data_IF_910418476888
#
_entry.id   IF_910418476888
#
_cell.length_a   1.000
_cell.length_b   1.000
_cell.length_c   1.000
_cell.angle_alpha   90.00
_cell.angle_beta   90.00
_cell.angle_gamma   90.00
#
_symmetry.space_group_name_H-M   'P 1'
#
loop_
_entity.id
_entity.type
_entity.pdbx_description
1 polymer ?
#
# COMPACT_ATOMS: atom_id res chain seq x y z
N UNK A 1 13.97 5.74 -8.70
CA UNK A 1 15.37 6.91 -8.59
C UNK A 1 16.25 6.95 -6.52
N UNK A 2 17.47 6.41 -7.05
CA UNK A 2 17.76 6.19 -5.49
C UNK A 2 17.93 7.92 -5.49
N UNK A 3 17.69 8.35 -4.28
CA UNK A 3 18.34 9.71 -3.28
C UNK A 3 20.11 9.92 -2.80
N UNK A 4 20.29 10.45 -3.55
CA UNK A 4 21.82 10.88 -2.26
C UNK A 4 21.35 11.34 -1.17
N UNK A 5 22.25 11.57 -0.08
CA UNK A 5 22.39 11.52 1.08
C UNK A 5 21.43 12.89 1.11
N UNK A 6 22.18 14.01 0.11
CA UNK A 6 21.52 15.61 0.12
C UNK A 6 21.11 15.86 0.01
N UNK A 7 20.31 14.76 -1.28
CA UNK A 7 18.98 14.99 -1.83
C UNK A 7 17.88 14.41 -0.71
N UNK A 8 18.02 13.31 0.27
CA UNK A 8 17.22 12.95 1.22
C UNK A 8 16.97 14.30 2.20
N UNK A 9 18.12 14.27 2.60
CA UNK A 9 17.79 15.87 3.66
C UNK A 9 17.07 16.63 3.15
N UNK A 10 17.16 16.92 1.85
CA UNK A 10 16.80 18.26 1.39
C UNK A 10 15.30 18.36 1.46
N UNK A 11 14.76 16.76 0.68
CA UNK A 11 13.53 16.40 0.25
C UNK A 11 12.68 16.13 1.59
N UNK A 12 13.03 15.36 2.48
CA UNK A 12 12.32 15.67 4.04
C UNK A 12 12.53 17.04 4.54
N UNK A 13 13.25 17.84 4.69
CA UNK A 13 13.14 19.35 4.58
C UNK A 13 11.72 19.86 4.15
N UNK A 14 11.34 20.04 2.92
CA UNK A 14 10.71 20.17 1.84
C UNK A 14 9.25 19.64 2.04
N UNK A 15 9.10 18.41 2.43
CA UNK A 15 8.09 17.65 2.95
C UNK A 15 7.85 17.88 3.92
N UNK A 16 8.26 18.57 5.40
CA UNK A 16 8.06 18.93 6.29
C UNK A 16 7.90 20.23 6.47
N UNK A 17 8.40 20.94 5.64
CA UNK A 17 7.59 22.66 5.34
C UNK A 17 6.23 22.70 4.71
N UNK A 18 5.92 21.65 3.78
CA UNK A 18 4.69 21.70 3.55
C UNK A 18 3.40 21.01 4.48
N UNK A 19 4.34 20.24 5.37
CA UNK A 19 3.35 19.53 6.60
C UNK A 19 4.16 19.39 7.80
N UNK A 20 4.10 20.46 8.37
CA UNK A 20 5.18 20.72 9.34
C UNK A 20 5.20 20.01 11.05
N UNK A 21 3.51 19.31 10.70
CA UNK A 21 3.52 18.48 11.92
C UNK A 21 3.96 16.78 11.27
N UNK A 22 4.15 16.16 10.29
CA UNK A 22 5.00 15.35 9.57
C UNK A 22 6.71 15.84 10.02
N UNK A 23 7.13 15.24 11.33
CA UNK A 23 8.50 15.14 11.68
C UNK A 23 9.50 14.63 10.72
N UNK A 24 10.40 15.72 10.63
CA UNK A 24 11.67 15.00 9.60
C UNK A 24 12.46 14.03 9.93
N UNK A 25 12.43 13.58 10.91
CA UNK A 25 12.95 11.82 11.19
C UNK A 25 12.27 11.05 10.79
N UNK A 26 10.63 11.20 10.91
CA UNK A 26 9.98 10.03 10.19
C UNK A 26 10.04 10.02 8.92
N UNK A 27 10.40 11.41 8.12
CA UNK A 27 9.78 11.51 6.87
C UNK A 27 11.27 10.70 6.74
N UNK A 28 12.30 11.16 7.19
CA UNK A 28 14.05 11.06 6.44
C UNK A 28 13.85 9.38 6.76
N UNK A 29 13.17 8.38 7.62
CA UNK A 29 13.39 7.25 7.70
C UNK A 29 12.63 6.23 6.37
N UNK A 30 11.14 7.14 6.45
CA UNK A 30 10.29 6.57 5.01
C UNK A 30 11.62 6.39 3.96
N UNK A 31 12.15 7.68 3.51
CA UNK A 31 13.22 8.07 2.49
C UNK A 31 14.25 7.33 2.29
N UNK A 32 14.87 6.77 3.41
CA UNK A 32 16.06 6.06 3.51
C UNK A 32 15.78 4.15 3.38
N UNK A 33 14.12 4.19 3.92
CA UNK A 33 13.31 2.64 3.29
C UNK A 33 13.41 2.48 1.89
N UNK A 34 13.05 3.28 1.78
CA UNK A 34 12.71 3.47 -0.36
C UNK A 34 14.00 3.47 -0.82
N UNK A 35 14.87 4.33 -0.37
CA UNK A 35 16.20 4.11 -1.13
C UNK A 35 16.77 2.60 -0.53
N UNK A 36 16.36 1.57 0.49
CA UNK A 36 17.18 0.43 0.76
C UNK A 36 15.68 -0.74 -0.52
N UNK A 37 15.00 -0.21 -1.51
CA UNK A 37 14.38 -1.19 -2.17
C UNK A 37 14.67 -0.40 -3.40
N UNK A 38 13.76 -0.07 -4.46
CA UNK A 38 13.39 0.65 -5.35
C UNK A 38 13.67 2.00 -5.81
N UNK A 39 13.41 2.83 -4.90
CA UNK A 39 14.01 3.83 -4.96
C UNK A 39 12.44 4.85 -4.61
N UNK A 40 12.47 5.94 -4.76
CA UNK A 40 11.44 6.76 -5.21
C UNK A 40 10.82 6.36 -6.88
N UNK A 41 9.27 6.67 -6.93
CA UNK A 41 8.86 6.63 -8.23
C UNK A 41 8.91 8.10 -9.21
N UNK A 42 10.25 8.40 -9.02
CA UNK A 42 10.44 9.70 -9.99
C UNK A 42 11.96 9.27 -10.73
N UNK A 43 10.76 10.38 -11.81
CA UNK A 43 12.05 10.31 -13.15
C UNK A 43 13.64 11.00 -12.27
N UNK A 44 13.70 12.44 -11.57
CA UNK A 44 14.27 13.15 -11.01
C UNK A 44 14.51 13.44 -10.36
N UNK A 45 15.20 14.60 -9.43
CA UNK A 45 14.94 15.02 -8.09
C UNK A 45 13.55 16.02 -7.96
N UNK A 46 13.94 16.87 -9.41
CA UNK A 46 12.16 17.72 -9.36
C UNK A 46 11.04 17.04 -9.53
N UNK A 47 11.46 15.96 -9.79
CA UNK A 47 9.94 15.49 -9.99
C UNK A 47 9.72 14.73 -8.66
N UNK A 48 10.68 14.23 -8.05
CA UNK A 48 10.68 13.46 -6.64
C UNK A 48 9.76 14.72 -5.82
N UNK A 49 10.11 16.05 -5.93
CA UNK A 49 9.78 17.20 -5.17
C UNK A 49 8.38 17.67 -5.68
N UNK A 50 7.98 17.97 -6.85
CA UNK A 50 6.82 18.31 -7.27
C UNK A 50 5.75 17.08 -6.80
N UNK A 51 6.35 15.72 -6.90
CA UNK A 51 5.20 14.84 -6.68
C UNK A 51 4.95 14.63 -4.84
N UNK A 52 6.06 14.62 -4.27
CA UNK A 52 6.08 14.74 -3.01
C UNK A 52 5.62 15.92 -1.90
N UNK A 53 5.41 16.87 -2.91
CA UNK A 53 4.50 18.30 -2.37
C UNK A 53 2.86 18.16 -2.48
N UNK A 54 2.66 17.42 -3.75
CA UNK A 54 1.53 17.53 -4.34
C UNK A 54 0.58 16.17 -3.20
N UNK A 55 1.45 15.02 -3.33
CA UNK A 55 0.84 13.94 -2.16
C UNK A 55 0.59 14.71 -0.23
N UNK A 56 1.68 15.50 -0.09
CA UNK A 56 1.31 16.48 1.29
C UNK A 56 0.23 17.09 1.12
N UNK A 57 0.14 18.12 0.08
CA UNK A 57 -0.54 19.41 0.45
C UNK A 57 -2.13 18.85 -0.30
N UNK A 58 -2.28 17.39 -1.31
CA UNK A 58 -3.57 16.23 -1.40
C UNK A 58 -4.68 16.99 -0.51
N UNK A 59 -5.66 18.14 -1.00
CA UNK A 59 -7.16 17.92 0.00
C UNK A 59 -7.93 17.55 -1.10
N UNK A 60 -9.01 17.51 -0.13
CA UNK A 60 -10.65 16.72 -0.85
C UNK A 60 -11.49 17.72 -0.72
N UNK A 61 -12.60 17.62 -0.86
CA UNK A 61 -13.50 18.46 -1.70
C UNK A 61 -13.79 19.03 -0.47
N UNK A 62 -13.94 18.91 0.55
CA UNK A 62 -13.85 19.72 2.04
C UNK A 62 -12.70 20.65 2.67
N UNK A 63 -11.73 20.55 1.66
CA UNK A 63 -10.53 21.54 2.19
C UNK A 63 -9.33 20.30 3.13
N UNK A 64 -9.89 19.31 3.03
CA UNK A 64 -9.50 18.31 4.48
C UNK A 64 -8.11 17.91 3.68
N UNK A 65 -6.95 17.76 4.48
CA UNK A 65 -6.04 16.90 3.65
C UNK A 65 -6.29 15.54 3.61
N UNK A 66 -6.21 14.89 2.24
CA UNK A 66 -5.88 13.41 1.79
C UNK A 66 -5.27 12.24 2.60
N UNK A 67 -3.81 13.09 2.94
CA UNK A 67 -2.61 12.22 3.66
C UNK A 67 -2.91 12.66 4.43
N UNK A 68 -3.27 11.98 5.73
CA UNK A 68 -2.50 12.42 7.51
C UNK A 68 -1.32 11.89 7.66
N UNK A 69 -0.36 11.58 7.13
CA UNK A 69 0.98 10.54 7.63
C UNK A 69 1.71 10.45 6.46
N UNK A 70 2.75 10.51 6.46
CA UNK A 70 4.04 10.72 5.41
C UNK A 70 4.14 8.88 4.65
N UNK A 71 3.57 8.07 5.71
CA UNK A 71 3.86 6.36 5.36
C UNK A 71 4.14 6.32 4.07
N UNK A 72 2.86 6.69 3.28
CA UNK A 72 2.82 5.91 2.24
C UNK A 72 3.75 6.90 0.93
N UNK A 73 4.04 7.81 0.71
CA UNK A 73 4.61 8.94 -0.22
C UNK A 73 5.43 8.75 -0.87
N UNK A 74 6.19 7.51 -0.75
CA UNK A 74 7.46 6.58 -1.12
C UNK A 74 6.91 5.98 -2.59
N UNK A 75 5.66 5.51 -2.16
CA UNK A 75 4.68 4.26 -3.28
C UNK A 75 4.23 4.99 -4.11
N UNK A 76 4.22 3.95 -5.48
CA UNK A 76 3.41 4.61 -6.54
C UNK A 76 2.14 4.78 -6.55
N UNK A 77 1.78 6.09 -7.05
CA UNK A 77 0.49 6.55 -7.07
C UNK A 77 0.06 8.06 -7.79
N UNK A 78 -0.76 8.66 -7.97
CA UNK A 78 -1.44 9.59 -9.06
C UNK A 78 -0.41 10.16 -8.90
N UNK A 79 0.06 10.79 -7.69
CA UNK A 79 0.97 11.89 -7.48
C UNK A 79 2.45 11.92 -8.02
N UNK A 80 2.57 10.88 -8.50
CA UNK A 80 3.82 10.65 -9.31
C UNK A 80 3.77 10.75 -10.31
N UNK A 81 1.92 10.12 -11.08
CA UNK A 81 2.26 9.88 -12.60
C UNK A 81 1.31 11.36 -12.80
N UNK A 82 1.27 11.94 -12.12
CA UNK A 82 0.36 13.25 -12.81
C UNK A 82 1.31 14.39 -12.49
N UNK A 83 2.34 14.53 -11.31
CA UNK A 83 3.06 15.47 -11.85
C UNK A 83 4.84 15.29 -13.07
N UNK A 84 4.45 13.80 -13.20
CA UNK A 84 5.56 13.44 -13.99
C UNK A 84 5.79 14.64 -15.41
N UNK A 85 7.41 14.28 -15.51
CA UNK A 85 7.57 15.85 -16.98
C UNK A 85 6.97 15.03 -18.26
N UNK A 86 5.92 15.93 -18.72
CA UNK A 86 5.43 15.13 -20.29
C UNK A 86 6.86 15.41 -21.13
N UNK A 87 6.57 14.37 -21.75
CA UNK A 87 7.57 14.19 -23.17
C UNK A 87 8.59 13.82 -22.91
N UNK A 88 9.03 13.18 -21.46
CA UNK A 88 10.40 12.80 -21.00
C UNK A 88 10.02 11.04 -20.97
N UNK A 89 9.12 10.42 -21.52
CA UNK A 89 9.04 9.00 -21.51
C UNK A 89 9.26 8.48 -20.17
N UNK A 90 8.73 9.34 -19.45
CA UNK A 90 8.11 8.40 -18.23
C UNK A 90 7.14 7.50 -17.71
N UNK A 91 7.72 6.26 -17.66
CA UNK A 91 6.39 5.23 -17.49
C UNK A 91 6.36 5.15 -15.91
N UNK A 92 5.28 5.02 -15.53
CA UNK A 92 4.30 5.13 -13.76
C UNK A 92 5.31 3.38 -13.69
N UNK A 93 5.76 3.68 -12.42
CA UNK A 93 6.10 2.31 -11.79
C UNK A 93 4.80 1.33 -11.61
N UNK A 94 4.59 0.27 -12.21
CA UNK A 94 4.03 -0.65 -12.18
C UNK A 94 3.06 -0.68 -10.45
N UNK A 95 1.78 -0.40 -10.63
CA UNK A 95 0.95 -0.68 -9.71
C UNK A 95 0.58 -1.83 -9.08
N UNK A 96 0.65 -2.53 -7.76
CA UNK A 96 0.44 -3.90 -7.41
C UNK A 96 -1.07 -3.90 -8.05
N UNK A 97 -1.39 -5.11 -8.82
CA UNK A 97 -2.58 -5.77 -8.91
C UNK A 97 -3.61 -6.26 -8.08
N UNK A 98 -5.11 -6.18 -7.64
CA UNK A 98 -5.66 -6.64 -7.14
C UNK A 98 -5.48 -8.21 -7.42
N UNK A 99 -4.96 -9.04 -5.98
CA UNK A 99 -5.14 -10.16 -5.74
C UNK A 99 -6.08 -11.69 -6.22
N UNK A 100 -7.40 -11.14 -6.49
CA UNK A 100 -8.56 -11.13 -6.64
C UNK A 100 -8.85 -11.01 -8.11
N UNK A 101 -8.72 -9.79 -8.56
CA UNK A 101 -9.46 -8.42 -9.46
C UNK A 101 -8.08 -8.66 -10.47
N UNK A 102 -7.73 -8.97 -10.92
CA UNK A 102 -5.94 -9.54 -11.74
C UNK A 102 -5.95 -8.08 -12.47
N UNK A 103 -6.96 -7.67 -13.18
CA UNK A 103 -7.43 -6.45 -14.17
C UNK A 103 -7.48 -5.26 -13.66
N UNK A 104 -7.55 -4.77 -12.14
CA UNK A 104 -7.66 -3.72 -11.55
C UNK A 104 -6.55 -3.85 -10.84
N UNK A 105 -6.15 -2.85 -10.07
CA UNK A 105 -5.04 -1.98 -9.13
C UNK A 105 -5.90 -2.58 -7.41
N UNK A 106 -4.93 -3.05 -6.95
CA UNK A 106 -4.98 -3.38 -5.48
C UNK A 106 -6.01 -2.21 -4.96
N UNK A 107 -5.06 -1.08 -4.86
CA UNK A 107 -5.61 -0.06 -4.38
C UNK A 107 -6.68 0.89 -4.37
N UNK A 108 -7.12 0.34 -5.53
CA UNK A 108 -8.93 1.00 -6.47
C UNK A 108 -9.52 0.22 -6.98
N UNK A 109 -9.42 -1.35 -6.52
CA UNK A 109 -9.87 -2.29 -7.36
C UNK A 109 -11.82 -2.16 -7.01
N UNK A 110 -12.80 -1.79 -7.59
CA UNK A 110 -14.14 -1.50 -7.93
C UNK A 110 -14.51 -2.86 -7.11
N UNK A 111 -14.52 -4.18 -7.38
CA UNK A 111 -15.26 -5.12 -6.55
C UNK A 111 -14.94 -5.23 -5.70
N UNK A 112 -13.76 -4.89 -4.76
CA UNK A 112 -13.45 -4.80 -3.58
C UNK A 112 -14.19 -3.77 -2.61
N UNK A 113 -14.07 -2.39 -3.65
CA UNK A 113 -14.46 -1.39 -3.29
C UNK A 113 -16.40 -1.74 -2.48
N UNK A 114 -16.85 -2.47 -3.75
CA UNK A 114 -18.10 -2.92 -3.72
C UNK A 114 -18.37 -3.76 -2.47
N UNK A 115 -17.10 -4.89 -2.16
CA UNK A 115 -17.48 -6.10 -1.03
C UNK A 115 -17.29 -4.90 0.31
N UNK A 116 -16.78 -3.64 0.66
CA UNK A 116 -16.23 -3.30 1.35
C UNK A 116 -17.47 -2.21 1.79
N UNK A 117 -18.89 -1.86 0.85
CA UNK A 117 -19.68 -1.09 1.10
C UNK A 117 -20.76 -2.38 1.35
N UNK A 118 -20.83 -3.45 1.05
CA UNK A 118 -21.50 -4.44 1.24
C UNK A 118 -21.57 -4.97 2.52
N UNK A 119 -20.49 -5.02 3.37
CA UNK A 119 -19.87 -5.36 4.21
C UNK A 119 -19.56 -6.71 4.42
N UNK A 120 -18.93 -7.27 2.89
CA UNK A 120 -18.37 -8.92 2.94
C UNK A 120 -17.14 -8.60 3.17
N UNK A 121 -16.57 -7.43 3.01
CA UNK A 121 -14.99 -7.38 3.73
C UNK A 121 -14.82 -6.36 4.47
N UNK A 122 -13.87 -6.23 5.25
CA UNK A 122 -13.30 -5.23 5.63
C UNK A 122 -12.34 -4.36 4.89
N UNK A 123 -12.38 -2.96 5.73
CA UNK A 123 -11.51 -2.20 4.83
C UNK A 123 -9.84 -2.32 4.64
N UNK A 124 -9.35 -2.69 5.61
CA UNK A 124 -7.92 -3.02 5.61
C UNK A 124 -7.55 -4.44 4.21
N UNK A 125 -8.49 -4.66 3.80
CA UNK A 125 -8.30 -6.12 3.55
C UNK A 125 -8.61 -5.34 1.54
N UNK A 126 -8.51 -4.53 1.24
CA UNK A 126 -9.05 -3.62 0.21
C UNK A 126 -7.70 -4.42 -1.06
N UNK A 127 -8.18 -4.88 -2.54
CA UNK A 127 -6.95 -5.52 -3.12
C UNK A 127 -6.66 -7.05 -2.85
N UNK A 128 -6.35 -7.14 -1.58
CA UNK A 128 -5.68 -8.26 -0.82
C UNK A 128 -6.72 -9.27 -1.11
N UNK A 129 -6.18 -11.01 -1.25
CA UNK A 129 -6.89 -11.79 -1.40
C UNK A 129 -7.25 -12.38 0.20
N UNK A 130 -8.71 -12.39 0.60
CA UNK A 130 -9.76 -12.65 1.65
C UNK A 130 -9.43 -14.37 1.78
N UNK A 131 -8.81 -15.08 2.66
CA UNK A 131 -8.69 -15.88 2.94
C UNK A 131 -10.21 -16.15 3.37
N UNK A 132 -10.78 -17.53 2.90
CA UNK A 132 -12.08 -18.01 3.41
C UNK A 132 -11.85 -18.36 4.70
N UNK A 133 -12.74 -17.77 5.65
CA UNK A 133 -12.59 -18.49 7.03
C UNK A 133 -12.75 -20.05 6.79
N UNK A 134 -11.44 -20.53 7.30
CA UNK A 134 -11.90 -22.23 7.29
C UNK A 134 -12.86 -22.56 8.66
N UNK A 135 -14.12 -22.88 8.05
CA UNK A 135 -15.45 -23.24 9.37
C UNK A 135 -14.38 -24.06 10.24
N UNK A 136 -14.22 -23.30 11.43
CA UNK A 136 -13.42 -24.43 12.62
C UNK A 136 -14.88 -25.34 12.81
N UNK A 137 -15.04 -26.44 12.28
CA UNK A 137 -16.23 -27.55 12.96
C UNK A 137 -15.35 -28.27 13.83
N UNK A 138 -15.45 -28.17 15.03
CA UNK A 138 -14.34 -28.80 15.76
C UNK A 138 -14.89 -30.17 16.08
N UNK A 139 -16.56 -30.31 15.77
CA UNK A 139 -16.84 -31.23 15.87
C UNK A 139 -16.15 -32.72 14.83
N UNK A 140 -16.23 -32.08 13.58
CA UNK A 140 -15.52 -33.32 12.44
C UNK A 140 -14.38 -33.42 13.22
N UNK A 141 -13.68 -33.15 13.32
CA UNK A 141 -12.12 -32.96 13.53
C UNK A 141 -12.15 -34.32 14.91
N UNK A 142 -12.59 -34.08 15.67
CA UNK A 142 -13.08 -35.26 16.85
C UNK A 142 -13.70 -36.53 16.41
N UNK A 143 -14.51 -36.53 15.62
CA UNK A 143 -15.48 -37.49 15.19
C UNK A 143 -14.78 -38.20 14.19
N UNK A 144 -13.67 -37.63 13.20
CA UNK A 144 -12.77 -38.06 12.39
C UNK A 144 -11.98 -38.87 13.67
N UNK A 145 -10.61 -38.53 14.26
CA UNK A 145 -9.99 -39.02 15.65
C UNK A 145 -10.95 -40.09 16.35
N UNK A 146 -11.94 -40.03 16.35
CA UNK A 146 -12.55 -41.44 17.08
C UNK A 146 -12.86 -42.33 16.36
N UNK A 147 -12.90 -41.93 14.93
CA UNK A 147 -13.38 -43.03 13.91
C UNK A 147 -11.68 -43.48 13.09
N UNK A 148 -10.82 -43.13 13.62
CA UNK A 148 -9.66 -43.60 13.21
C UNK A 148 -9.33 -44.42 14.19
N UNK A 149 -9.83 -44.03 15.66
CA UNK A 149 -9.50 -44.97 17.05
C UNK A 149 -9.94 -46.55 16.82
N UNK A 150 -11.01 -46.25 16.30
CA UNK A 150 -12.07 -47.46 16.54
C UNK A 150 -11.54 -48.36 15.25
N UNK A 151 -11.81 -47.87 14.38
CA UNK A 151 -10.66 -49.03 13.19
C UNK A 151 -8.81 -49.35 13.46
N UNK A 152 -8.31 -48.52 14.22
CA UNK A 152 -7.08 -49.28 15.12
C UNK A 152 -7.30 -50.54 15.76
N UNK A 153 -8.43 -50.66 16.71
CA UNK A 153 -8.64 -50.93 18.07
C UNK A 153 -9.30 -52.66 17.19
N UNK A 154 -10.41 -52.52 16.15
CA UNK A 154 -10.65 -53.74 15.55
C UNK A 154 -9.45 -54.40 14.84
N UNK A 155 -8.05 -53.98 14.84
CA UNK A 155 -6.98 -55.09 13.95
C UNK A 155 -6.33 -55.75 14.68
N UNK A 156 -6.68 -56.13 16.35
CA UNK A 156 -5.80 -56.68 17.54
C UNK A 156 -6.96 -57.69 17.79
#
# INVERSE_FOLDING_TARGET
MILTRSQGERLAVIINASRPEWAIASISKILQTANQGNGLPAHDFNHAIRAAVAYATATGSGGEYVKQTPGFIHEPSRFWDDTAPAGKGYQSAPRPLCEEHSTFEAHSCPCCWADIKTGLRPDNMLGKRMTPATPSNPAGVEAVKQAIKSLQVAQH
#
